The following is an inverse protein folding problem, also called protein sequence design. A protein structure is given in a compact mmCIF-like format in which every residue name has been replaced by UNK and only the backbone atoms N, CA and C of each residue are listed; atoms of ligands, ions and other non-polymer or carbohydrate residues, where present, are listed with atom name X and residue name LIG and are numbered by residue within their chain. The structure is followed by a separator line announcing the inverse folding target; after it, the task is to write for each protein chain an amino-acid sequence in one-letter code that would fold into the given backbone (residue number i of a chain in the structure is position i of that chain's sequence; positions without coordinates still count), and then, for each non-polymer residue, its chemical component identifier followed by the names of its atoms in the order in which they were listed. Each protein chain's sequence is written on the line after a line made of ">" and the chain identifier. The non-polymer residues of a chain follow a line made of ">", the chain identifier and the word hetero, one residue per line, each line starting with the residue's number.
data_IF_767538497726
#
_entry.id   IF_767538497726
#
_cell.length_a   1.000
_cell.length_b   1.000
_cell.length_c   1.000
_cell.angle_alpha   90.00
_cell.angle_beta   90.00
_cell.angle_gamma   90.00
#
_symmetry.space_group_name_H-M   'P 1'
#
loop_
_entity.id
_entity.type
_entity.pdbx_description
1 polymer ?
#
# COMPACT_ATOMS: atom_id res chain seq x y z
N UNK A 1 -4.73 33.79 7.41
CA UNK A 1 -4.68 32.35 6.86
C UNK A 1 -5.92 31.80 7.63
N UNK A 2 -7.04 30.92 7.00
CA UNK A 2 -7.60 30.05 7.68
C UNK A 2 -7.61 28.68 7.77
N UNK A 3 -6.90 28.31 8.85
CA UNK A 3 -6.51 26.75 9.25
C UNK A 3 -7.79 26.60 9.14
N UNK A 4 -7.62 25.66 8.14
CA UNK A 4 -9.01 24.71 7.58
C UNK A 4 -9.01 23.41 8.58
N UNK A 5 -9.60 23.31 9.84
CA UNK A 5 -9.58 22.56 10.92
C UNK A 5 -9.78 21.33 10.01
N UNK A 6 -8.63 20.44 9.70
CA UNK A 6 -8.79 18.93 9.51
C UNK A 6 -9.62 17.94 10.42
N UNK A 7 -10.48 17.49 9.88
CA UNK A 7 -11.34 16.79 10.52
C UNK A 7 -10.24 15.29 11.56
N UNK A 8 -10.76 15.23 12.38
CA UNK A 8 -9.46 14.49 13.08
C UNK A 8 -10.16 12.84 12.97
N UNK A 9 -11.08 12.22 12.35
CA UNK A 9 -11.30 10.86 11.59
C UNK A 9 -10.71 10.85 10.28
N UNK A 10 -10.27 12.18 9.85
CA UNK A 10 -9.91 11.55 8.49
C UNK A 10 -7.97 11.87 8.44
N UNK A 11 -7.65 12.39 9.77
CA UNK A 11 -6.35 12.26 9.79
C UNK A 11 -5.39 10.97 10.18
N UNK A 12 -6.72 10.53 11.11
CA UNK A 12 -6.57 8.74 11.65
C UNK A 12 -6.54 8.12 10.48
N UNK A 13 -7.69 8.39 9.75
CA UNK A 13 -7.81 7.10 8.44
C UNK A 13 -6.59 7.52 7.21
N UNK A 14 -6.29 8.28 7.21
CA UNK A 14 -4.98 8.91 5.88
C UNK A 14 -3.92 8.11 6.83
N UNK A 15 -3.60 8.15 8.35
CA UNK A 15 -2.43 7.36 9.06
C UNK A 15 -2.65 5.88 8.93
N UNK A 16 -4.15 5.23 8.95
CA UNK A 16 -3.79 4.15 9.04
C UNK A 16 -3.52 3.35 7.43
N UNK A 17 -4.33 4.00 6.45
CA UNK A 17 -4.19 3.80 5.05
C UNK A 17 -2.97 3.48 4.69
N UNK A 18 -2.25 4.57 5.41
CA UNK A 18 -0.70 4.61 4.71
C UNK A 18 -0.05 3.74 5.49
N UNK A 19 -0.21 3.22 6.79
CA UNK A 19 0.33 2.13 7.47
C UNK A 19 -0.34 0.74 6.97
N UNK A 20 -1.47 0.54 6.51
CA UNK A 20 -1.73 -0.63 6.01
C UNK A 20 -1.25 -0.68 4.52
N UNK A 21 -1.46 0.18 3.81
CA UNK A 21 -0.47 0.06 2.53
C UNK A 21 0.72 -0.12 2.32
N UNK A 22 1.14 0.58 3.13
CA UNK A 22 2.76 0.21 3.60
C UNK A 22 3.34 -1.23 4.16
N UNK A 23 2.37 -1.78 5.18
CA UNK A 23 2.69 -3.23 5.14
C UNK A 23 2.35 -4.04 4.36
N UNK A 24 1.32 -4.04 3.17
CA UNK A 24 0.91 -5.01 2.52
C UNK A 24 2.20 -4.87 1.22
N UNK A 25 2.80 -3.66 0.75
CA UNK A 25 3.74 -3.41 -0.09
C UNK A 25 5.27 -4.59 0.72
N UNK A 26 4.92 -4.32 1.60
CA UNK A 26 6.69 -4.99 2.71
C UNK A 26 6.30 -6.58 2.54
N UNK A 27 5.11 -6.90 2.72
CA UNK A 27 4.23 -8.29 2.54
C UNK A 27 4.67 -8.52 1.09
N UNK A 28 3.89 -7.82 0.49
CA UNK A 28 3.81 -8.35 -1.29
C UNK A 28 5.59 -8.63 -1.83
N UNK A 29 6.39 -6.72 -1.53
CA UNK A 29 7.50 -7.37 -1.77
C UNK A 29 8.28 -8.59 -1.15
N UNK A 30 8.46 -8.82 0.03
CA UNK A 30 9.41 -10.24 0.50
C UNK A 30 8.38 -11.35 -0.65
N UNK A 31 7.38 -11.60 -0.35
CA UNK A 31 6.50 -12.91 -1.39
C UNK A 31 7.61 -12.69 -3.24
N UNK A 32 7.28 -11.41 -3.64
CA UNK A 32 7.63 -10.94 -4.97
C UNK A 32 8.97 -11.27 -4.76
N UNK A 33 9.91 -10.85 -4.22
CA UNK A 33 11.19 -10.80 -3.98
C UNK A 33 11.87 -12.67 -3.97
N UNK A 34 11.33 -13.45 -3.04
CA UNK A 34 11.17 -15.03 -3.31
C UNK A 34 11.00 -15.76 -4.26
N UNK A 35 9.45 -15.80 -4.73
CA UNK A 35 9.69 -15.93 -6.08
C UNK A 35 9.69 -15.90 -7.21
N UNK A 36 9.78 -14.50 -7.35
CA UNK A 36 10.99 -14.00 -8.86
C UNK A 36 12.35 -14.31 -8.70
N UNK A 37 13.21 -14.41 -7.68
CA UNK A 37 14.65 -15.28 -7.36
C UNK A 37 14.40 -16.58 -7.65
N UNK A 38 13.43 -17.43 -7.06
CA UNK A 38 13.30 -19.11 -7.10
C UNK A 38 12.65 -19.11 -8.17
N UNK A 39 11.79 -18.74 -8.89
CA UNK A 39 11.38 -19.38 -10.03
C UNK A 39 11.51 -18.61 -11.61
N UNK A 40 11.85 -17.56 -11.56
CA UNK A 40 11.92 -16.88 -13.07
C UNK A 40 13.60 -16.28 -13.25
N UNK A 41 13.97 -15.77 -12.58
CA UNK A 41 15.37 -15.42 -12.45
C UNK A 41 16.47 -15.05 -10.67
N UNK A 42 17.30 -15.14 -10.71
CA UNK A 42 18.20 -14.40 -9.59
C UNK A 42 18.27 -13.06 -9.51
N UNK A 43 18.51 -12.84 -10.48
CA UNK A 43 18.57 -11.37 -10.78
C UNK A 43 17.18 -10.51 -11.30
N UNK A 44 16.17 -11.15 -10.93
CA UNK A 44 14.70 -10.53 -10.91
C UNK A 44 14.06 -10.66 -9.55
N UNK A 45 14.64 -10.90 -8.80
CA UNK A 45 14.02 -11.52 -7.16
C UNK A 45 13.86 -9.78 -7.06
N UNK A 46 15.14 -8.85 -6.24
CA UNK A 46 14.81 -7.06 -5.99
C UNK A 46 13.56 -6.89 -7.24
N UNK A 47 13.52 -6.68 -8.24
CA UNK A 47 12.47 -6.42 -9.24
C UNK A 47 11.22 -6.50 -9.15
N UNK A 48 10.99 -7.70 -9.07
CA UNK A 48 10.15 -8.71 -9.19
C UNK A 48 9.22 -8.44 -7.54
N UNK A 49 10.16 -8.33 -6.58
CA UNK A 49 9.43 -7.90 -5.24
C UNK A 49 9.12 -6.14 -5.34
N UNK A 50 9.93 -5.43 -5.84
CA UNK A 50 8.92 -3.74 -6.24
C UNK A 50 8.29 -4.21 -6.85
N UNK A 51 7.59 -4.52 -7.81
CA UNK A 51 6.44 -4.46 -8.34
C UNK A 51 5.36 -5.32 -8.00
N UNK A 52 5.86 -6.49 -6.99
CA UNK A 52 4.80 -6.81 -6.72
C UNK A 52 4.49 -6.25 -5.35
N UNK A 53 4.75 -5.52 -4.69
CA UNK A 53 5.10 -4.84 -3.74
C UNK A 53 4.30 -3.66 -4.06
N UNK A 54 4.42 -3.10 -4.89
CA UNK A 54 3.91 -2.20 -5.62
C UNK A 54 2.75 -1.75 -5.72
N UNK A 55 2.52 -3.26 -6.56
CA UNK A 55 1.26 -3.36 -7.22
C UNK A 55 0.26 -4.08 -5.69
N UNK A 56 0.28 -4.44 -5.07
CA UNK A 56 -0.11 -4.73 -3.35
C UNK A 56 -0.10 -3.62 -2.58
N UNK A 57 0.52 -2.63 -2.23
CA UNK A 57 0.48 -1.21 -1.90
C UNK A 57 -1.05 -0.70 -2.92
N UNK A 58 -0.76 -0.50 -4.39
CA UNK A 58 -2.11 0.22 -4.76
C UNK A 58 -2.97 -0.64 -4.54
N UNK A 59 -3.13 -1.71 -4.61
CA UNK A 59 -5.15 -2.28 -4.47
C UNK A 59 -5.07 -1.91 -2.92
N UNK A 60 -4.69 -2.06 -1.67
CA UNK A 60 -4.75 -1.90 -0.39
C UNK A 60 -5.30 -0.16 -0.03
N UNK A 61 -4.53 0.90 -0.77
CA UNK A 61 -4.68 2.73 -0.88
C UNK A 61 -5.63 2.66 -1.70
N UNK A 62 -6.06 2.09 -2.97
CA UNK A 62 -6.94 2.27 -3.73
C UNK A 62 -8.19 1.71 -3.01
N UNK A 63 -8.37 0.24 -2.28
CA UNK A 63 -9.68 -0.01 -1.50
C UNK A 63 -9.65 0.91 -0.42
N UNK A 64 -9.40 0.77 0.36
CA UNK A 64 -9.31 1.60 1.65
C UNK A 64 -9.40 3.33 1.26
N UNK A 65 -9.37 4.06 0.51
CA UNK A 65 -9.95 5.18 0.04
C UNK A 65 -11.41 5.05 -0.47
N UNK A 66 -11.81 4.00 -1.73
CA UNK A 66 -12.82 3.95 -2.05
C UNK A 66 -13.87 3.63 -0.72
N UNK A 67 -13.39 2.47 0.44
CA UNK A 67 -14.32 2.25 1.42
C UNK A 67 -14.47 3.52 2.16
N UNK A 68 -13.60 4.53 2.13
CA UNK A 68 -13.57 5.45 3.08
C UNK A 68 -14.51 6.89 2.21
N UNK A 69 -14.45 6.95 0.89
CA UNK A 69 -15.81 7.72 0.28
C UNK A 69 -17.07 6.89 0.11
N UNK A 70 -17.12 5.61 0.40
CA UNK A 70 -18.74 4.56 0.39
C UNK A 70 -19.51 5.00 1.70
N UNK A 71 -18.56 5.11 3.05
CA UNK A 71 -18.85 5.68 4.36
C UNK A 71 -19.09 7.29 4.43
N UNK A 72 -18.40 7.97 3.81
CA UNK A 72 -18.15 9.48 4.37
C UNK A 72 -18.66 10.39 3.57
N UNK A 73 -18.40 9.82 1.98
CA UNK A 73 -18.65 11.16 0.70
C UNK A 73 -17.37 10.81 -0.54
#
# INVERSE_FOLDING_TARGET
>A
MTTVRKHPLREQFEAERRRAAFLSFLAGSGIGIIAADTWVSHWLGIPGGLAIGGFAYGVVYAYETLMWRKHHG
#
